data_IF_039150119356
#
_entry.id   IF_039150119356
#
_cell.length_a   1.000
_cell.length_b   1.000
_cell.length_c   1.000
_cell.angle_alpha   90.00
_cell.angle_beta   90.00
_cell.angle_gamma   90.00
#
_symmetry.space_group_name_H-M   'P 1'
#
loop_
_entity.id
_entity.type
_entity.pdbx_description
1 polymer ?
#
# COMPACT_ATOMS: atom_id res chain seq x y z
N UNK A 1 -44.05 27.92 4.85
CA UNK A 1 -42.80 28.71 5.59
C UNK A 1 -42.84 28.86 6.85
N UNK A 2 -41.81 27.96 7.67
CA UNK A 2 -41.52 27.92 8.85
C UNK A 2 -39.98 27.81 8.79
N UNK A 3 -39.24 28.97 8.55
CA UNK A 3 -37.51 29.24 8.66
C UNK A 3 -37.57 28.99 10.20
N UNK A 4 -36.59 28.31 10.81
CA UNK A 4 -35.90 27.82 11.82
C UNK A 4 -34.18 28.81 11.88
N UNK A 5 -34.54 29.85 12.49
CA UNK A 5 -32.95 30.53 11.92
C UNK A 5 -32.63 30.10 13.73
N UNK A 6 -31.84 29.56 14.12
CA UNK A 6 -31.60 29.66 15.46
C UNK A 6 -30.07 29.18 15.58
N UNK A 7 -29.46 30.20 15.78
CA UNK A 7 -27.84 29.82 16.92
C UNK A 7 -26.53 30.11 16.67
N UNK A 8 -26.04 31.24 16.59
CA UNK A 8 -24.81 31.25 16.33
C UNK A 8 -24.43 30.09 17.69
N UNK A 9 -23.75 29.46 17.60
CA UNK A 9 -22.78 28.73 18.69
C UNK A 9 -21.32 28.69 18.73
N UNK A 10 -20.77 29.44 19.71
CA UNK A 10 -19.50 29.54 20.16
C UNK A 10 -18.60 28.26 20.08
N UNK A 11 -17.52 28.62 18.98
CA UNK A 11 -15.95 27.63 19.44
C UNK A 11 -15.46 27.40 20.60
N UNK A 12 -15.03 26.72 20.56
CA UNK A 12 -14.58 26.44 21.73
C UNK A 12 -12.59 26.43 21.50
N UNK A 13 -11.79 27.21 21.73
CA UNK A 13 -10.46 27.03 21.74
C UNK A 13 -10.30 26.39 22.95
N UNK A 14 -9.49 25.25 22.82
CA UNK A 14 -8.58 24.16 23.74
C UNK A 14 -7.57 24.07 22.99
N UNK A 15 -6.40 25.44 23.27
CA UNK A 15 -4.80 24.92 23.42
C UNK A 15 -4.39 24.57 24.66
N UNK A 16 -4.21 23.08 24.69
CA UNK A 16 -3.38 22.86 25.58
C UNK A 16 -2.67 21.01 25.03
N UNK A 17 -1.24 21.33 24.58
CA UNK A 17 -1.05 20.22 24.29
C UNK A 17 -0.51 19.35 26.12
N UNK A 18 -0.32 18.22 25.71
CA UNK A 18 0.52 17.46 26.25
C UNK A 18 0.98 15.87 25.55
N UNK A 19 2.44 15.57 25.79
CA UNK A 19 3.15 14.85 24.69
C UNK A 19 3.04 13.47 25.58
N UNK A 20 3.33 12.56 24.72
CA UNK A 20 3.27 11.07 24.82
C UNK A 20 2.01 10.18 25.14
N UNK A 21 1.78 8.92 24.27
CA UNK A 21 1.77 8.27 24.66
C UNK A 21 0.74 6.99 24.02
N UNK A 22 1.57 6.49 22.76
CA UNK A 22 0.73 4.97 22.08
C UNK A 22 -0.53 4.89 22.61
N UNK A 23 -1.49 4.22 21.33
CA UNK A 23 -2.42 3.42 21.10
C UNK A 23 -2.95 3.63 20.42
N UNK A 24 -2.55 3.85 18.97
CA UNK A 24 -4.20 4.08 18.12
C UNK A 24 -5.10 2.71 17.57
N UNK A 25 -6.14 2.52 18.54
CA UNK A 25 -6.63 2.08 18.16
C UNK A 25 -7.63 1.45 17.01
N UNK A 26 -7.35 0.57 16.50
CA UNK A 26 -7.77 0.44 14.83
C UNK A 26 -9.48 0.69 14.77
N UNK A 27 -9.65 1.52 14.30
CA UNK A 27 -10.87 1.94 13.43
C UNK A 27 -11.28 3.03 12.27
N UNK A 28 -11.76 2.02 11.60
CA UNK A 28 -12.27 2.82 10.27
C UNK A 28 -11.41 2.95 9.10
N UNK A 29 -11.68 1.86 8.57
CA UNK A 29 -12.17 2.08 7.09
C UNK A 29 -11.30 2.68 5.97
N UNK A 30 -9.76 2.51 5.78
CA UNK A 30 -9.02 2.88 5.06
C UNK A 30 -8.06 2.18 4.45
N UNK A 31 -8.18 1.43 3.21
CA UNK A 31 -7.20 0.05 2.77
C UNK A 31 -5.30 0.74 2.95
N UNK A 32 -5.15 0.23 4.49
CA UNK A 32 -4.23 0.52 4.61
C UNK A 32 -3.25 0.03 3.05
N UNK A 33 -2.14 0.74 2.66
CA UNK A 33 -1.50 0.36 1.81
C UNK A 33 -0.90 -0.63 1.78
N UNK A 34 -1.09 -2.17 1.04
CA UNK A 34 -0.11 -2.97 2.35
C UNK A 34 1.31 -2.88 1.33
N UNK A 35 1.97 -3.27 2.49
CA UNK A 35 3.19 -2.96 1.85
C UNK A 35 3.98 -4.03 0.94
N UNK A 36 4.69 -4.01 -0.13
CA UNK A 36 5.21 -5.19 -0.87
C UNK A 36 6.09 -5.75 -0.80
N UNK A 37 5.47 -6.85 -0.78
CA UNK A 37 6.67 -8.20 -0.17
C UNK A 37 7.78 -8.68 -0.93
N UNK A 38 7.93 -7.52 -2.22
CA UNK A 38 9.18 -7.67 -3.11
C UNK A 38 9.16 -6.31 -3.96
N UNK A 39 10.57 -6.71 -3.71
CA UNK A 39 11.14 -5.58 -5.04
C UNK A 39 11.61 -6.51 -6.24
N UNK A 40 10.83 -5.73 -7.29
CA UNK A 40 11.11 -5.98 -8.81
C UNK A 40 12.60 -4.91 -9.23
N UNK A 41 13.74 -5.61 -9.10
CA UNK A 41 14.60 -4.70 -9.74
C UNK A 41 15.22 -5.23 -11.12
N UNK A 42 16.13 -3.91 -11.81
CA UNK A 42 16.53 -4.37 -13.70
C UNK A 42 17.84 -4.29 -12.73
N UNK A 43 18.98 -5.15 -13.05
CA UNK A 43 20.33 -4.63 -13.43
C UNK A 43 20.58 -4.31 -14.73
N UNK A 44 21.13 -2.92 -14.73
CA UNK A 44 22.08 -2.05 -15.40
C UNK A 44 23.38 -1.83 -14.98
N UNK A 45 24.45 -1.54 -16.43
CA UNK A 45 25.56 -2.05 -16.67
C UNK A 45 26.13 -0.27 -16.66
N UNK A 46 26.71 0.32 -15.19
CA UNK A 46 27.38 1.27 -15.49
C UNK A 46 28.51 1.69 -16.28
N UNK A 47 28.77 1.73 -17.19
CA UNK A 47 29.72 2.05 -17.95
C UNK A 47 31.41 3.00 -17.92
N UNK A 48 30.75 3.87 -16.73
CA UNK A 48 31.03 5.04 -16.40
C UNK A 48 32.37 4.60 -14.92
N UNK A 49 31.68 4.24 -14.25
CA UNK A 49 32.20 3.06 -12.77
C UNK A 49 32.26 2.14 -13.10
N UNK A 50 32.44 1.09 -14.24
CA UNK A 50 32.48 -0.28 -14.47
C UNK A 50 31.89 -1.31 -13.63
N UNK A 51 30.63 -1.07 -12.84
CA UNK A 51 29.78 -1.74 -12.00
C UNK A 51 28.57 -2.08 -12.54
N UNK A 52 27.88 -3.04 -11.96
CA UNK A 52 26.18 -3.42 -12.47
C UNK A 52 25.58 -2.89 -11.11
N UNK A 53 25.09 -1.66 -11.69
CA UNK A 53 23.57 -1.22 -10.87
C UNK A 53 22.07 -2.00 -10.42
N UNK A 54 21.61 -1.84 -9.66
CA UNK A 54 20.21 -2.33 -9.60
C UNK A 54 19.09 -1.40 -9.62
N UNK A 55 18.46 -1.26 -10.68
CA UNK A 55 17.43 -0.33 -10.40
C UNK A 55 15.64 -0.66 -10.04
N UNK A 56 15.60 -0.05 -8.81
CA UNK A 56 14.06 -0.23 -8.91
C UNK A 56 12.97 -0.07 -10.13
N UNK A 57 12.19 -1.14 -10.69
CA UNK A 57 11.09 -1.23 -11.72
C UNK A 57 9.80 -1.24 -11.10
N UNK A 58 9.60 -1.62 -10.26
CA UNK A 58 8.64 -2.34 -9.98
C UNK A 58 8.66 -2.69 -8.25
N UNK A 59 7.41 -3.69 -7.99
CA UNK A 59 7.12 -4.14 -6.79
C UNK A 59 5.95 -5.32 -7.13
N UNK A 60 6.13 -6.51 -5.92
CA UNK A 60 5.26 -7.28 -6.01
C UNK A 60 4.30 -7.25 -5.06
N UNK A 61 2.69 -7.96 -5.02
CA UNK A 61 2.01 -7.98 -3.49
C UNK A 61 1.24 -9.26 -3.28
N UNK A 62 1.31 -9.66 -2.15
CA UNK A 62 1.32 -11.54 -1.89
C UNK A 62 -0.57 -10.73 -1.90
N UNK A 63 -1.09 -11.66 -2.44
CA UNK A 63 -2.79 -11.95 -2.37
C UNK A 63 -3.44 -12.98 -2.06
N UNK A 64 -4.68 -12.99 -1.50
CA UNK A 64 -5.28 -14.18 -1.39
C UNK A 64 -6.55 -14.00 -2.22
N UNK A 65 -6.88 -15.53 -3.16
CA UNK A 65 -8.42 -15.18 -4.13
C UNK A 65 -9.13 -15.29 -2.78
N UNK A 66 -10.31 -14.61 -2.61
CA UNK A 66 -11.59 -14.52 -1.84
C UNK A 66 -12.22 -15.63 -1.70
N UNK A 67 -12.15 -16.29 -3.24
CA UNK A 67 -13.12 -17.20 -3.89
C UNK A 67 -12.90 -18.68 -3.82
N UNK A 68 -11.36 -18.62 -3.65
CA UNK A 68 -10.51 -20.56 -3.71
C UNK A 68 -9.59 -20.24 -2.79
N UNK A 69 -9.64 -18.95 -2.15
CA UNK A 69 -8.38 -19.38 -0.70
C UNK A 69 -6.87 -19.78 -1.58
N UNK A 70 -6.61 -19.10 -2.79
CA UNK A 70 -5.35 -19.49 -3.77
C UNK A 70 -4.86 -18.67 -3.23
N UNK A 71 -3.40 -18.47 -3.42
CA UNK A 71 -2.35 -17.43 -3.53
C UNK A 71 -1.67 -16.86 -4.86
N UNK A 72 -1.86 -15.81 -5.00
CA UNK A 72 -1.57 -15.31 -6.59
C UNK A 72 -1.27 -13.67 -6.12
N UNK A 73 0.32 -13.50 -6.52
CA UNK A 73 0.74 -12.14 -6.80
C UNK A 73 0.33 -11.26 -8.07
N UNK A 74 -0.08 -9.88 -7.32
CA UNK A 74 -0.16 -9.05 -8.24
C UNK A 74 1.43 -7.69 -8.30
N UNK A 75 2.20 -8.25 -9.51
CA UNK A 75 3.54 -7.65 -9.93
C UNK A 75 2.69 -6.46 -11.12
N UNK A 76 3.71 -5.08 -11.09
CA UNK A 76 3.57 -3.90 -11.23
C UNK A 76 5.21 -3.49 -11.86
N UNK A 77 5.16 -3.32 -12.64
CA UNK A 77 6.55 -2.65 -13.30
C UNK A 77 5.89 -1.48 -14.34
N UNK A 78 6.12 -0.22 -13.62
CA UNK A 78 5.75 0.71 -14.32
C UNK A 78 4.03 1.39 -14.69
N UNK A 79 3.69 1.04 -15.97
CA UNK A 79 2.34 0.94 -15.94
C UNK A 79 1.39 -0.17 -16.31
N UNK A 80 2.26 -1.07 -16.19
CA UNK A 80 1.58 -2.84 -16.78
C UNK A 80 1.48 -3.28 -15.17
N UNK A 81 0.62 -3.84 -15.11
CA UNK A 81 -0.20 -4.85 -13.74
C UNK A 81 -0.43 -6.04 -14.13
N UNK A 82 0.45 -7.10 -13.77
CA UNK A 82 0.01 -8.58 -14.13
C UNK A 82 -0.22 -9.13 -12.96
N UNK A 83 -1.34 -10.40 -13.52
CA UNK A 83 -1.34 -11.17 -12.11
C UNK A 83 -0.20 -12.88 -12.15
N UNK A 84 0.50 -13.14 -11.19
CA UNK A 84 1.25 -13.87 -11.21
C UNK A 84 0.91 -14.68 -10.09
N UNK A 85 1.18 -16.44 -11.06
CA UNK A 85 0.59 -17.46 -10.09
C UNK A 85 1.85 -18.63 -10.06
N UNK A 86 2.22 -18.76 -8.76
CA UNK A 86 3.15 -20.19 -8.61
C UNK A 86 3.07 -21.07 -9.89
N UNK A 87 4.23 -21.38 -10.22
CA UNK A 87 4.12 -22.58 -11.74
C UNK A 87 4.04 -23.94 -10.65
N UNK A 88 3.04 -24.57 -10.56
CA UNK A 88 3.18 -25.83 -10.30
C UNK A 88 3.11 -27.10 -11.34
N UNK A 89 4.34 -27.05 -11.38
CA UNK A 89 4.78 -28.22 -12.13
C UNK A 89 3.54 -29.36 -11.99
N UNK A 90 3.11 -29.74 -13.10
CA UNK A 90 2.00 -30.76 -13.37
C UNK A 90 2.77 -32.30 -12.82
N UNK A 91 2.64 -32.59 -11.81
CA UNK A 91 2.80 -33.97 -11.62
C UNK A 91 2.19 -35.23 -12.68
N UNK A 92 3.22 -35.65 -13.33
CA UNK A 92 2.82 -36.35 -14.76
C UNK A 92 2.86 -37.88 -13.65
#
# INVERSE_FOLDING_TARGET
MEEENFGEGEMPEQLGGHEKGIAAEAGQGGAASKQPEFRIVQPEYDTREGKTIFRDVGAMWKNVSQKTGREFYTLKVGKLRLLVFANQKLQG
#
